data_IF_873357832672
#
_entry.id   IF_873357832672
#
_cell.length_a   1.000
_cell.length_b   1.000
_cell.length_c   1.000
_cell.angle_alpha   90.00
_cell.angle_beta   90.00
_cell.angle_gamma   90.00
#
_symmetry.space_group_name_H-M   'P 1'
#
loop_
_entity.id
_entity.type
_entity.pdbx_description
1 polymer ?
#
# COMPACT_ATOMS: atom_id res chain seq x y z
N UNK A 1 -79.69 -1.23 14.64
CA UNK A 1 -79.06 -2.65 14.99
C UNK A 1 -77.58 -2.53 15.40
N UNK A 2 -76.90 -1.98 15.73
CA UNK A 2 -76.70 -2.39 16.97
C UNK A 2 -77.51 -3.58 18.05
N UNK A 3 -76.38 -4.53 18.87
CA UNK A 3 -74.86 -4.41 19.12
C UNK A 3 -73.87 -5.73 18.81
N UNK A 4 -73.15 -5.61 19.47
CA UNK A 4 -72.50 -5.31 20.98
C UNK A 4 -70.12 -5.87 20.50
N UNK A 5 -69.55 -5.49 21.37
CA UNK A 5 -68.38 -5.86 21.70
C UNK A 5 -67.71 -6.99 21.29
N UNK A 6 -65.94 -7.43 21.68
CA UNK A 6 -65.17 -8.31 21.05
C UNK A 6 -63.36 -8.13 21.48
N UNK A 7 -63.46 -7.42 22.81
CA UNK A 7 -61.86 -7.12 22.98
C UNK A 7 -61.22 -8.20 23.90
N UNK A 8 -60.19 -8.78 23.76
CA UNK A 8 -59.45 -9.30 24.45
C UNK A 8 -57.81 -9.55 23.45
N UNK A 9 -57.37 -8.90 24.68
CA UNK A 9 -55.49 -9.38 24.24
C UNK A 9 -54.87 -10.42 24.77
N UNK A 10 -53.77 -10.61 24.71
CA UNK A 10 -52.42 -11.15 25.57
C UNK A 10 -50.90 -11.19 24.60
N UNK A 11 -50.06 -10.63 25.09
CA UNK A 11 -48.61 -11.19 25.38
C UNK A 11 -48.13 -12.36 24.43
N UNK A 12 -47.18 -12.51 24.44
CA UNK A 12 -46.16 -13.73 24.13
C UNK A 12 -45.04 -13.41 23.11
N UNK A 13 -43.84 -13.30 23.75
CA UNK A 13 -42.83 -14.35 23.04
C UNK A 13 -41.89 -13.53 22.23
N UNK A 14 -40.57 -13.60 22.27
CA UNK A 14 -39.53 -13.50 21.72
C UNK A 14 -38.95 -14.60 21.25
N UNK A 15 -38.14 -14.99 20.46
CA UNK A 15 -37.57 -16.27 20.34
C UNK A 15 -36.66 -16.80 18.58
N UNK A 16 -34.99 -16.32 19.53
CA UNK A 16 -34.12 -16.73 18.46
C UNK A 16 -33.89 -17.93 18.45
N UNK A 17 -33.76 -18.57 17.09
CA UNK A 17 -32.80 -20.01 16.80
C UNK A 17 -31.54 -19.74 16.53
N UNK A 18 -30.71 -20.13 17.49
CA UNK A 18 -29.24 -20.32 17.63
C UNK A 18 -28.95 -21.48 16.88
N UNK A 19 -28.34 -21.00 15.86
CA UNK A 19 -28.08 -22.47 14.47
C UNK A 19 -26.60 -22.70 14.42
N UNK A 20 -26.25 -23.24 15.73
CA UNK A 20 -25.23 -24.36 16.08
C UNK A 20 -24.82 -25.25 15.74
N UNK A 21 -23.86 -25.86 14.92
CA UNK A 21 -23.61 -27.40 14.32
C UNK A 21 -22.13 -27.95 14.58
N UNK A 22 -21.92 -28.67 14.85
CA UNK A 22 -20.54 -29.28 15.39
C UNK A 22 -19.47 -29.94 14.38
N UNK A 23 -18.73 -29.48 14.32
CA UNK A 23 -17.37 -30.70 13.95
C UNK A 23 -17.71 -32.01 12.57
N UNK A 24 -16.90 -31.38 11.33
CA UNK A 24 -16.11 -32.97 10.81
C UNK A 24 -14.63 -32.72 11.01
N UNK A 25 -13.75 -33.36 11.17
CA UNK A 25 -12.68 -34.09 11.45
C UNK A 25 -12.34 -34.44 10.21
N UNK A 26 -11.65 -33.97 9.33
CA UNK A 26 -10.86 -35.36 8.08
C UNK A 26 -9.03 -34.93 8.19
N UNK A 27 -8.51 -35.97 8.01
CA UNK A 27 -6.76 -36.04 7.67
C UNK A 27 -6.65 -36.80 6.48
N UNK A 28 -5.72 -36.39 5.66
CA UNK A 28 -5.23 -37.22 4.60
C UNK A 28 -5.17 -36.39 3.37
N UNK A 29 -3.79 -36.71 2.45
CA UNK A 29 -3.82 -35.67 1.78
C UNK A 29 -1.96 -35.99 1.14
N UNK A 30 -2.00 -36.66 0.98
CA UNK A 30 -0.31 -37.05 1.01
C UNK A 30 0.27 -36.75 -0.98
N UNK A 31 0.35 -35.87 -1.54
CA UNK A 31 0.75 -35.80 -3.18
C UNK A 31 2.28 -35.41 -3.21
N UNK A 32 2.92 -36.10 -3.06
CA UNK A 32 4.38 -35.91 -3.14
C UNK A 32 4.66 -36.13 -4.94
N UNK A 33 5.34 -35.34 -5.55
CA UNK A 33 5.69 -35.02 -6.83
C UNK A 33 7.05 -33.97 -6.66
N UNK A 34 8.09 -34.44 -7.19
CA UNK A 34 9.42 -33.96 -6.97
C UNK A 34 9.58 -33.23 -8.83
N UNK A 35 10.42 -31.64 -8.30
CA UNK A 35 11.25 -31.71 -10.22
C UNK A 35 12.49 -31.29 -9.77
N UNK A 36 13.17 -31.29 -10.32
CA UNK A 36 15.17 -30.74 -10.70
C UNK A 36 14.51 -29.45 -10.69
N UNK A 37 16.34 -28.98 -10.59
CA UNK A 37 17.35 -27.99 -10.96
C UNK A 37 16.28 -27.06 -12.17
N UNK A 38 17.04 -25.77 -12.20
CA UNK A 38 18.12 -25.06 -13.14
C UNK A 38 19.10 -24.14 -12.47
N UNK A 39 20.35 -24.44 -12.57
CA UNK A 39 21.31 -23.55 -12.57
C UNK A 39 21.44 -22.15 -13.07
N UNK A 40 22.49 -21.39 -12.42
CA UNK A 40 22.92 -19.96 -13.24
C UNK A 40 22.56 -18.93 -12.94
N UNK A 41 23.81 -17.89 -12.62
CA UNK A 41 23.49 -16.78 -12.47
C UNK A 41 24.45 -16.01 -11.23
N UNK A 42 25.71 -16.52 -10.90
CA UNK A 42 26.53 -15.77 -10.15
C UNK A 42 27.51 -14.47 -10.43
N UNK A 43 26.55 -13.53 -10.67
CA UNK A 43 26.98 -11.95 -10.83
C UNK A 43 28.16 -11.34 -10.10
N UNK A 44 29.46 -11.39 -9.92
CA UNK A 44 30.43 -11.32 -9.05
C UNK A 44 31.82 -10.48 -9.13
N UNK A 45 31.51 -9.20 -9.47
CA UNK A 45 32.87 -8.07 -9.14
C UNK A 45 32.24 -7.31 -8.76
N UNK A 46 33.50 -6.46 -8.10
CA UNK A 46 34.37 -6.36 -7.42
C UNK A 46 35.03 -5.32 -7.51
N UNK A 47 35.95 -5.09 -5.87
CA UNK A 47 36.72 -3.73 -5.82
C UNK A 47 35.65 -2.89 -5.10
N UNK A 48 36.73 -1.82 -3.95
CA UNK A 48 37.74 -1.91 -3.36
C UNK A 48 37.76 -1.13 -2.86
N UNK A 49 38.42 -1.92 -1.42
CA UNK A 49 39.42 -1.02 -0.14
C UNK A 49 38.11 -0.66 1.00
N UNK A 50 39.03 -0.45 2.23
CA UNK A 50 39.60 -0.74 2.59
C UNK A 50 39.97 -0.49 3.85
N UNK A 51 40.26 -1.65 4.88
CA UNK A 51 40.55 -1.75 6.96
C UNK A 51 39.64 -1.03 7.47
N UNK A 52 40.73 -0.93 8.59
CA UNK A 52 39.76 -1.06 9.81
C UNK A 52 40.38 0.03 10.88
N UNK A 53 39.85 0.35 12.16
CA UNK A 53 39.86 0.37 13.73
C UNK A 53 38.67 1.10 14.08
N UNK A 54 38.96 0.29 15.87
CA UNK A 54 38.88 0.76 17.00
C UNK A 54 37.02 1.75 16.94
N UNK A 55 36.02 0.94 17.57
CA UNK A 55 34.92 1.80 18.55
C UNK A 55 36.47 1.77 19.98
N UNK A 56 35.91 2.37 20.99
CA UNK A 56 34.90 3.37 21.54
C UNK A 56 34.94 4.83 22.07
N UNK A 57 34.01 5.28 22.01
CA UNK A 57 33.57 6.12 23.65
C UNK A 57 32.41 7.19 23.44
N UNK A 58 31.86 7.53 24.75
CA UNK A 58 31.39 8.76 24.71
C UNK A 58 30.70 9.82 24.14
N UNK A 59 29.45 10.29 23.10
CA UNK A 59 29.26 11.42 22.11
C UNK A 59 28.21 11.81 22.38
N UNK A 60 27.58 12.81 23.27
CA UNK A 60 26.00 12.52 22.80
C UNK A 60 25.63 13.80 22.27
N UNK A 61 25.24 13.29 20.77
CA UNK A 61 25.31 14.46 19.75
C UNK A 61 23.78 14.42 19.56
N UNK A 62 22.86 14.93 20.27
CA UNK A 62 21.79 15.76 20.20
C UNK A 62 22.03 16.71 19.37
N UNK A 63 22.22 15.95 17.97
CA UNK A 63 21.59 16.97 16.92
C UNK A 63 20.05 17.72 16.32
N UNK A 64 19.67 17.92 17.55
CA UNK A 64 18.26 18.44 17.27
C UNK A 64 18.62 20.08 16.34
N UNK A 65 19.00 20.19 15.47
CA UNK A 65 18.68 21.27 14.21
C UNK A 65 16.88 21.25 14.62
N UNK A 66 17.16 23.45 14.90
CA UNK A 66 16.02 23.63 15.12
C UNK A 66 14.87 23.69 13.88
N UNK A 67 14.15 22.34 13.53
CA UNK A 67 13.46 22.37 12.89
C UNK A 67 12.14 23.27 12.95
N UNK A 68 11.70 24.56 11.95
CA UNK A 68 10.66 25.44 12.20
C UNK A 68 9.41 24.65 12.61
N UNK A 69 8.90 24.96 13.78
CA UNK A 69 7.88 24.71 14.14
C UNK A 69 6.63 25.12 13.24
N UNK A 70 5.93 24.38 12.46
CA UNK A 70 5.07 24.85 11.40
C UNK A 70 3.25 24.51 11.60
N UNK A 71 2.89 24.86 11.92
CA UNK A 71 0.96 24.55 11.55
C UNK A 71 1.02 24.32 9.81
N UNK A 72 0.60 22.80 10.33
CA UNK A 72 0.22 22.43 8.76
C UNK A 72 -0.78 23.42 7.95
N UNK A 73 -0.52 22.86 6.61
CA UNK A 73 -1.60 23.75 5.60
C UNK A 73 -2.30 22.76 4.72
N UNK A 74 -2.96 22.66 4.40
CA UNK A 74 -3.84 21.47 3.53
C UNK A 74 -3.20 20.90 2.52
N UNK A 75 -2.36 21.25 1.82
CA UNK A 75 -1.45 20.68 1.04
C UNK A 75 -0.32 19.97 1.64
N UNK A 76 0.17 20.17 3.02
CA UNK A 76 0.50 19.12 3.72
C UNK A 76 0.80 17.66 3.92
N UNK A 77 1.59 16.78 3.78
CA UNK A 77 1.67 15.61 4.11
C UNK A 77 1.63 14.71 4.98
N UNK A 78 0.65 15.21 5.92
CA UNK A 78 1.07 14.44 7.51
C UNK A 78 1.42 12.74 7.55
N UNK A 79 2.56 13.29 8.70
CA UNK A 79 3.44 11.58 8.84
C UNK A 79 3.11 11.22 10.39
N UNK A 80 2.29 9.91 10.72
CA UNK A 80 2.40 9.85 11.91
C UNK A 80 1.15 8.54 11.78
N UNK A 81 0.46 8.05 13.07
CA UNK A 81 -0.76 6.76 12.67
C UNK A 81 -1.88 7.56 13.67
N UNK A 82 -3.15 7.59 13.32
CA UNK A 82 -4.36 7.83 13.91
C UNK A 82 -5.33 8.66 12.60
N UNK A 83 -6.67 8.39 13.54
CA UNK A 83 -7.79 8.77 11.98
C UNK A 83 -7.68 10.56 11.56
N UNK A 84 -7.54 10.68 12.61
CA UNK A 84 -7.25 12.67 11.98
C UNK A 84 -6.53 12.96 11.06
N UNK A 85 -5.11 12.07 11.12
CA UNK A 85 -3.65 12.02 10.22
C UNK A 85 -4.67 11.41 8.98
N UNK A 86 -5.27 10.54 8.84
CA UNK A 86 -5.84 9.58 7.90
C UNK A 86 -6.60 10.23 6.63
N UNK A 87 -7.44 11.16 7.28
CA UNK A 87 -8.50 11.74 6.55
C UNK A 87 -8.00 13.38 6.38
N UNK A 88 -6.83 13.68 6.68
CA UNK A 88 -6.07 15.03 5.93
C UNK A 88 -5.77 15.15 4.80
N UNK A 89 -6.91 16.05 4.34
CA UNK A 89 -6.53 16.31 2.38
C UNK A 89 -5.66 16.46 1.59
N UNK A 90 -3.88 17.07 2.36
CA UNK A 90 -3.02 16.54 1.77
C UNK A 90 -2.67 14.82 1.60
N UNK A 91 -3.18 14.42 2.86
CA UNK A 91 -3.05 12.68 2.85
C UNK A 91 -3.88 12.03 2.25
N UNK A 92 -5.40 12.58 1.77
CA UNK A 92 -6.12 12.15 0.68
C UNK A 92 -5.74 12.33 -1.12
N UNK A 93 -5.04 13.53 -1.04
CA UNK A 93 -4.22 13.75 -2.61
C UNK A 93 -2.73 12.94 -2.24
N UNK A 94 -1.89 12.42 -1.63
CA UNK A 94 -0.92 11.95 -1.63
C UNK A 94 -1.00 10.53 -1.89
N UNK A 95 -2.28 9.93 -1.19
CA UNK A 95 -3.10 8.45 -1.82
C UNK A 95 -3.21 8.69 -3.13
N UNK A 96 -3.87 9.46 -3.67
CA UNK A 96 -4.70 9.24 -5.16
C UNK A 96 -3.39 9.86 -6.08
N UNK A 97 -2.00 10.32 -6.01
CA UNK A 97 -0.84 10.22 -6.29
C UNK A 97 0.01 8.92 -6.28
N UNK A 98 -0.04 8.28 -4.91
CA UNK A 98 0.73 7.16 -5.09
C UNK A 98 -0.21 6.08 -5.70
N UNK A 99 -1.48 5.91 -5.75
CA UNK A 99 -2.27 4.65 -6.36
C UNK A 99 -2.62 5.11 -7.88
N UNK A 100 -2.29 6.48 -8.63
CA UNK A 100 -1.62 6.73 -9.88
C UNK A 100 -0.53 5.99 -11.16
N UNK A 101 0.33 6.33 -9.51
CA UNK A 101 1.50 5.88 -9.49
C UNK A 101 2.24 4.24 -9.35
N UNK A 102 1.51 3.71 -9.14
CA UNK A 102 1.27 2.30 -8.43
C UNK A 102 1.20 1.36 -8.86
N UNK A 103 0.92 1.44 -10.48
CA UNK A 103 1.32 0.66 -11.38
C UNK A 103 2.37 0.26 -12.09
N UNK A 104 2.97 1.43 -12.49
CA UNK A 104 4.18 2.01 -12.98
C UNK A 104 5.46 1.18 -11.82
N UNK A 105 4.75 1.28 -10.65
CA UNK A 105 5.70 0.66 -9.53
C UNK A 105 5.45 -0.21 -9.41
N UNK A 106 4.86 -1.35 -9.53
CA UNK A 106 4.76 -2.73 -9.48
C UNK A 106 5.36 -3.40 -10.85
N UNK A 107 4.81 -2.94 -11.94
CA UNK A 107 5.69 -2.98 -13.25
C UNK A 107 7.22 -2.94 -13.70
N UNK A 108 7.51 -1.87 -12.98
CA UNK A 108 9.10 -1.61 -12.83
C UNK A 108 9.92 -2.65 -12.56
N UNK A 109 11.17 -3.47 -12.99
CA UNK A 109 11.79 -3.97 -12.59
C UNK A 109 13.30 -3.50 -12.04
N UNK A 110 13.67 -2.30 -12.45
CA UNK A 110 15.03 -2.25 -11.59
C UNK A 110 14.56 -1.28 -10.33
N UNK A 111 15.47 -1.29 -9.59
CA UNK A 111 15.90 -0.61 -8.27
C UNK A 111 15.82 0.86 -8.72
N UNK A 112 16.40 1.16 -9.08
CA UNK A 112 16.77 3.00 -10.11
C UNK A 112 15.37 3.47 -10.26
N UNK A 113 14.55 2.95 -10.88
CA UNK A 113 12.74 2.73 -11.80
C UNK A 113 12.07 3.45 -10.37
N UNK A 114 12.07 2.55 -9.32
CA UNK A 114 11.06 2.80 -8.06
C UNK A 114 11.39 3.75 -7.23
N UNK A 115 13.04 3.83 -7.04
CA UNK A 115 13.64 5.17 -6.72
C UNK A 115 13.23 6.79 -7.30
N UNK A 116 13.02 6.48 -8.61
CA UNK A 116 12.36 7.57 -9.47
C UNK A 116 10.92 8.18 -9.14
N UNK A 117 10.15 7.04 -9.63
CA UNK A 117 8.38 6.95 -9.26
C UNK A 117 8.35 7.55 -7.37
N UNK A 118 8.65 7.18 -6.99
CA UNK A 118 9.06 7.58 -5.02
C UNK A 118 9.26 8.83 -5.25
N UNK A 119 10.55 9.24 -5.69
CA UNK A 119 11.13 10.54 -6.28
C UNK A 119 10.19 11.62 -6.76
N UNK A 120 9.75 11.46 -7.93
CA UNK A 120 8.35 11.87 -8.53
C UNK A 120 7.14 12.29 -8.14
N UNK A 121 6.91 11.75 -6.48
CA UNK A 121 5.71 11.50 -6.05
C UNK A 121 5.63 12.98 -5.05
N UNK A 122 7.45 12.94 -4.70
CA UNK A 122 7.57 13.79 -3.54
C UNK A 122 7.76 15.23 -4.33
N UNK A 123 8.42 15.26 -5.39
CA UNK A 123 8.03 16.31 -6.08
C UNK A 123 6.80 16.83 -6.93
N UNK A 124 5.97 16.05 -7.33
CA UNK A 124 4.39 16.73 -7.53
C UNK A 124 3.66 17.32 -6.34
N UNK A 125 4.19 16.95 -5.23
CA UNK A 125 3.63 17.51 -4.09
C UNK A 125 4.19 18.71 -3.79
N UNK A 126 5.65 18.99 -3.77
CA UNK A 126 6.46 19.98 -3.79
C UNK A 126 6.14 21.32 -4.31
N UNK A 127 5.67 20.59 -5.54
CA UNK A 127 5.42 21.75 -6.99
C UNK A 127 4.25 22.03 -7.14
N UNK A 128 2.87 21.67 -6.23
CA UNK A 128 1.91 22.50 -5.69
C UNK A 128 1.94 23.70 -5.24
N UNK A 129 0.88 24.73 -5.62
CA UNK A 129 1.05 25.97 -5.06
C UNK A 129 -0.28 26.07 -4.19
N UNK A 130 -0.23 26.64 -2.80
CA UNK A 130 1.16 26.89 -2.36
C UNK A 130 1.84 25.19 -1.76
N UNK A 131 2.93 25.12 -1.70
CA UNK A 131 4.22 24.11 -1.69
C UNK A 131 4.01 23.47 -0.82
N UNK A 132 3.33 21.49 -1.14
CA UNK A 132 2.98 21.00 -0.06
C UNK A 132 5.00 20.02 0.76
N UNK A 133 4.40 20.18 2.03
CA UNK A 133 5.47 19.28 2.71
C UNK A 133 5.16 17.88 3.11
N UNK A 134 6.33 17.37 3.81
CA UNK A 134 6.10 15.96 4.30
C UNK A 134 6.49 16.30 6.49
N UNK A 135 5.22 16.46 6.55
CA UNK A 135 5.25 16.97 7.76
C UNK A 135 5.38 15.62 9.05
N UNK A 136 6.22 15.61 9.76
CA UNK A 136 5.87 14.65 10.87
C UNK A 136 5.58 15.22 12.48
N UNK A 137 4.54 14.65 13.49
CA UNK A 137 4.70 15.28 14.65
C UNK A 137 5.86 14.85 15.73
N UNK A 138 6.44 15.31 16.38
CA UNK A 138 7.43 15.59 17.23
C UNK A 138 6.64 15.20 18.50
N UNK A 139 6.99 13.68 19.08
CA UNK A 139 6.20 13.53 20.28
C UNK A 139 6.64 14.07 21.60
N UNK A 140 7.99 14.89 21.83
CA UNK A 140 7.92 15.70 22.99
C UNK A 140 7.31 16.69 22.75
N UNK A 141 7.83 17.58 22.08
CA UNK A 141 7.25 19.17 21.94
C UNK A 141 5.61 19.00 21.51
N UNK A 142 4.96 17.91 20.49
CA UNK A 142 4.09 18.24 20.01
C UNK A 142 3.54 18.84 18.80
N UNK A 143 4.96 19.37 18.15
CA UNK A 143 4.97 20.23 17.31
C UNK A 143 5.47 19.67 15.74
N UNK A 144 5.04 20.43 14.87
CA UNK A 144 5.18 19.53 13.27
C UNK A 144 6.48 20.53 12.67
N UNK A 145 6.86 19.54 11.98
CA UNK A 145 8.22 19.69 11.17
C UNK A 145 8.57 19.10 9.70
N UNK A 146 9.11 19.73 8.77
CA UNK A 146 9.74 18.75 7.57
C UNK A 146 10.48 17.59 7.65
N UNK A 147 10.18 16.61 7.25
CA UNK A 147 10.91 15.54 7.27
C UNK A 147 12.12 15.37 5.87
N UNK A 148 11.75 16.35 5.22
CA UNK A 148 12.61 16.50 4.14
C UNK A 148 13.04 15.47 3.26
N UNK A 149 13.44 15.50 1.70
CA UNK A 149 12.75 14.35 0.76
C UNK A 149 13.55 12.95 1.21
N UNK A 150 14.49 12.80 1.57
CA UNK A 150 14.34 11.26 2.46
C UNK A 150 13.64 10.75 2.51
N UNK A 151 12.99 10.93 3.86
CA UNK A 151 11.75 10.85 5.08
C UNK A 151 10.57 10.67 3.55
N UNK A 152 10.29 11.50 3.06
CA UNK A 152 9.52 11.83 2.12
C UNK A 152 9.19 10.44 1.12
N UNK A 153 10.66 10.06 0.87
CA UNK A 153 10.29 8.91 -0.49
C UNK A 153 10.89 7.90 0.42
N UNK A 154 11.17 7.63 1.47
CA UNK A 154 10.87 6.32 2.11
C UNK A 154 9.36 6.34 2.32
N UNK A 155 8.39 7.17 2.96
CA UNK A 155 7.11 6.98 3.33
C UNK A 155 6.24 6.79 1.86
N UNK A 156 7.25 7.10 0.77
CA UNK A 156 6.06 7.00 -0.41
C UNK A 156 6.67 5.64 -0.87
N UNK A 157 7.54 5.07 -0.42
CA UNK A 157 8.11 4.05 -1.27
C UNK A 157 7.30 3.22 0.05
N UNK A 158 6.82 3.37 0.35
CA UNK A 158 6.11 1.91 1.70
C UNK A 158 4.77 2.30 1.31
N UNK A 159 4.17 3.33 1.21
CA UNK A 159 2.68 3.41 0.32
C UNK A 159 2.60 2.53 -1.05
N UNK A 160 3.78 2.81 -1.78
CA UNK A 160 3.43 2.24 -2.90
C UNK A 160 3.85 0.36 -2.78
N UNK A 161 4.17 0.05 -1.67
CA UNK A 161 4.10 -1.47 -1.23
C UNK A 161 2.99 -1.86 -0.50
N UNK A 162 2.19 -0.93 -0.14
CA UNK A 162 0.78 -1.18 0.77
C UNK A 162 -0.48 -1.55 -0.63
N UNK A 163 -0.97 -2.85 -0.28
CA UNK A 163 -2.19 -3.12 -1.22
C UNK A 163 -1.32 -3.92 -2.51
N UNK A 164 -0.58 -3.44 -2.68
CA UNK A 164 0.44 -3.83 -3.79
C UNK A 164 -0.12 -5.43 -4.16
N UNK A 165 -0.44 -6.82 -3.30
CA UNK A 165 -1.11 -8.15 -3.93
C UNK A 165 -1.94 -8.21 -4.34
N UNK A 166 -3.63 -6.87 -4.00
CA UNK A 166 -4.22 -6.77 -5.11
C UNK A 166 -4.05 -6.28 -6.43
N UNK A 167 -3.45 -5.28 -6.62
CA UNK A 167 -3.23 -4.69 -7.71
C UNK A 167 -2.17 -5.61 -9.12
N UNK A 168 -1.37 -6.31 -7.96
CA UNK A 168 -1.08 -7.08 -9.13
C UNK A 168 -1.73 -8.18 -9.76
N UNK A 169 -2.50 -8.89 -8.83
CA UNK A 169 -3.87 -9.77 -9.59
C UNK A 169 -4.41 -8.89 -10.55
N UNK A 170 -4.92 -7.75 -9.90
CA UNK A 170 -5.59 -6.89 -11.24
C UNK A 170 -5.36 -7.04 -12.62
N UNK A 171 -3.48 -6.59 -12.32
CA UNK A 171 -2.54 -6.12 -13.72
C UNK A 171 -2.19 -7.63 -14.57
N UNK A 172 -2.34 -8.75 -13.72
CA UNK A 172 -2.21 -10.17 -14.14
C UNK A 172 -3.69 -10.77 -15.06
N UNK A 173 -4.81 -10.57 -14.19
CA UNK A 173 -5.99 -10.30 -15.16
C UNK A 173 -6.11 -9.90 -16.39
N UNK A 174 -5.60 -8.57 -16.11
CA UNK A 174 -6.04 -7.79 -17.80
C UNK A 174 -5.12 -8.17 -18.16
N UNK A 175 -3.41 -8.39 -18.25
CA UNK A 175 -3.11 -9.34 -19.13
C UNK A 175 -3.24 -10.34 -19.78
N UNK A 176 -3.62 -11.39 -19.00
CA UNK A 176 -4.30 -12.48 -19.84
C UNK A 176 -5.63 -12.18 -20.58
N UNK A 177 -6.27 -11.34 -20.02
CA UNK A 177 -7.37 -10.96 -20.77
C UNK A 177 -7.10 -10.33 -22.43
N UNK A 178 -6.39 -9.49 -22.45
CA UNK A 178 -5.26 -8.99 -23.50
C UNK A 178 -4.46 -10.10 -24.27
N UNK A 179 -4.13 -11.03 -23.62
CA UNK A 179 -3.77 -12.56 -24.63
C UNK A 179 -4.92 -13.02 -25.09
N UNK A 180 -6.03 -13.26 -24.79
CA UNK A 180 -6.79 -13.97 -25.08
C UNK A 180 -7.40 -12.59 -26.74
N UNK A 181 -8.10 -11.82 -25.75
CA UNK A 181 -8.38 -10.89 -27.29
C UNK A 181 -7.87 -10.89 -28.30
N UNK A 182 -6.27 -10.56 -28.37
CA UNK A 182 -5.33 -10.52 -29.29
C UNK A 182 -5.23 -11.75 -30.19
N UNK A 183 -5.12 -13.11 -29.44
CA UNK A 183 -5.25 -14.42 -29.84
C UNK A 183 -6.40 -14.48 -30.90
N UNK A 184 -7.70 -14.00 -30.36
CA UNK A 184 -9.01 -14.24 -31.24
C UNK A 184 -9.17 -12.94 -32.07
N UNK A 185 -8.21 -12.16 -31.96
CA UNK A 185 -8.48 -11.05 -33.23
C UNK A 185 -7.45 -12.01 -34.58
N UNK A 186 -6.49 -12.67 -33.73
CA UNK A 186 -5.47 -13.69 -34.90
C UNK A 186 -6.66 -14.43 -35.59
N UNK A 187 -6.91 -15.03 -34.43
CA UNK A 187 -7.76 -16.33 -35.22
C UNK A 187 -9.21 -15.86 -36.12
N UNK A 188 -9.75 -15.24 -36.11
CA UNK A 188 -10.50 -13.77 -36.65
C UNK A 188 -9.98 -13.41 -38.06
N UNK A 189 -8.93 -12.59 -38.30
CA UNK A 189 -7.75 -12.37 -39.23
C UNK A 189 -7.48 -13.69 -40.01
N UNK A 190 -6.94 -14.83 -39.82
CA UNK A 190 -6.84 -15.94 -40.38
C UNK A 190 -7.78 -16.96 -41.12
N UNK A 191 -9.61 -16.09 -40.81
CA UNK A 191 -10.19 -17.12 -41.07
C UNK A 191 -10.52 -17.12 -42.38
N UNK A 192 -10.75 -17.68 -43.30
CA UNK A 192 -10.58 -18.20 -45.13
C UNK A 192 -12.04 -17.06 -45.04
N UNK A 193 -11.61 -16.20 -45.83
CA UNK A 193 -13.42 -15.41 -46.09
C UNK A 193 -13.58 -15.78 -47.56
N UNK A 194 -14.82 -16.30 -47.51
CA UNK A 194 -16.14 -16.43 -48.29
C UNK A 194 -16.64 -15.89 -49.74
#
# INVERSE_FOLDING_TARGET
RREFSGELAREGGCATPIHQKDARKSQGGLCSVTRPTMSGGDDKEGGAGAESVAEPSSGATASGSPHKACTPHDHDVLCGRGGSINTHPGNERFRTLVEKRKRVYLTARFKREKRLIASSIVKDIRELDPPGRFLAKDPKTGSWYDIGDEKARDKTSQALRENAPTIRREIDKENDAKREAMRREQEEEEAPRR
#
